data_IF_255928073221
#
_entry.id   IF_255928073221
#
_cell.length_a   1.000
_cell.length_b   1.000
_cell.length_c   1.000
_cell.angle_alpha   90.00
_cell.angle_beta   90.00
_cell.angle_gamma   90.00
#
_symmetry.space_group_name_H-M   'P 1'
#
loop_
_entity.id
_entity.type
_entity.pdbx_description
1 polymer ?
#
# COMPACT_ATOMS: atom_id res chain seq x y z
N UNK A 1 -4.44 -5.23 -10.15
CA UNK A 1 -3.46 -4.90 -9.12
C UNK A 1 -3.12 -3.52 -9.83
N UNK A 2 -1.83 -2.29 -9.31
CA UNK A 2 -1.73 -0.94 -9.95
C UNK A 2 -0.23 -1.47 -9.82
N UNK A 3 0.36 -0.57 -10.75
CA UNK A 3 2.15 -0.79 -10.50
C UNK A 3 2.48 0.50 -11.09
N UNK A 4 3.82 1.49 -10.07
CA UNK A 4 4.23 1.95 -10.13
C UNK A 4 5.47 1.83 -10.22
N UNK A 5 6.45 2.76 -10.94
CA UNK A 5 7.86 2.56 -11.53
C UNK A 5 8.36 4.01 -11.03
N UNK A 6 9.49 4.01 -10.22
CA UNK A 6 10.64 4.92 -10.21
C UNK A 6 11.86 4.46 -10.71
N UNK A 7 12.88 5.64 -10.72
CA UNK A 7 14.10 5.59 -10.73
C UNK A 7 15.05 4.88 -9.84
N UNK A 8 13.64 4.87 -8.48
CA UNK A 8 14.68 4.03 -7.63
C UNK A 8 14.05 2.86 -7.16
N UNK A 9 12.63 2.54 -7.38
CA UNK A 9 11.59 1.74 -6.44
C UNK A 9 10.57 1.21 -7.50
N UNK A 10 10.52 0.03 -7.48
CA UNK A 10 9.22 -0.55 -8.32
C UNK A 10 7.94 -0.66 -7.12
N UNK A 11 7.18 -0.56 -7.40
CA UNK A 11 6.12 -0.66 -6.40
C UNK A 11 4.51 -1.25 -6.95
N UNK A 12 3.98 -2.77 -6.32
CA UNK A 12 3.20 -3.37 -6.77
C UNK A 12 2.32 -3.39 -5.23
N UNK A 13 1.02 -2.58 -6.59
CA UNK A 13 -0.27 -2.17 -5.01
C UNK A 13 -1.50 -3.23 -5.84
N UNK A 14 -1.30 -4.41 -4.08
CA UNK A 14 -2.93 -5.10 -4.39
C UNK A 14 -3.72 -4.64 -3.71
N UNK A 15 -5.18 -4.42 -4.14
CA UNK A 15 -6.56 -4.43 -3.32
C UNK A 15 -7.01 -5.50 -3.73
N UNK A 16 -8.06 -6.07 -2.69
CA UNK A 16 -8.90 -7.29 -2.95
C UNK A 16 -10.28 -6.77 -2.21
N UNK A 17 -11.43 -7.30 -2.38
CA UNK A 17 -12.42 -6.48 -1.79
C UNK A 17 -13.56 -8.02 -1.35
N UNK A 18 -13.47 -8.40 -0.10
CA UNK A 18 -14.38 -9.53 0.26
C UNK A 18 -15.62 -8.91 0.95
N UNK A 19 -17.07 -9.17 0.62
CA UNK A 19 -18.20 -9.06 1.25
C UNK A 19 -18.41 -10.10 2.23
N UNK A 20 -18.42 -9.33 3.56
CA UNK A 20 -18.70 -10.17 4.46
C UNK A 20 -20.16 -10.24 5.12
N UNK A 21 -20.74 -11.71 5.46
CA UNK A 21 -21.87 -11.63 5.82
C UNK A 21 -22.78 -11.02 6.40
N UNK A 22 -21.99 -10.15 7.10
CA UNK A 22 -22.41 -8.72 7.89
C UNK A 22 -23.21 -7.37 7.26
N UNK A 23 -22.57 -7.65 5.48
CA UNK A 23 -23.26 -7.03 4.65
C UNK A 23 -22.28 -5.55 4.30
N UNK A 24 -20.78 -5.97 5.52
CA UNK A 24 -19.81 -4.98 4.85
C UNK A 24 -18.76 -5.56 4.08
N UNK A 25 -18.23 -4.45 3.50
CA UNK A 25 -16.88 -4.76 3.18
C UNK A 25 -15.84 -4.96 3.58
N UNK A 26 -15.03 -6.49 3.66
CA UNK A 26 -13.43 -6.18 4.14
C UNK A 26 -12.69 -5.91 2.61
N UNK A 27 -11.76 -4.36 3.13
CA UNK A 27 -11.03 -3.99 1.84
C UNK A 27 -9.87 -4.95 2.46
N UNK A 28 -9.00 -5.64 1.92
CA UNK A 28 -7.10 -5.80 1.95
C UNK A 28 -6.83 -5.23 1.04
N UNK A 29 -5.48 -4.33 1.86
CA UNK A 29 -4.39 -3.37 0.76
C UNK A 29 -3.18 -4.15 1.02
N UNK A 30 -2.43 -4.75 -0.05
CA UNK A 30 -1.14 -5.02 -0.07
C UNK A 30 -0.49 -4.62 -0.47
N UNK A 31 0.78 -3.75 -0.14
CA UNK A 31 1.90 -2.85 -0.95
C UNK A 31 2.93 -3.76 -0.80
N UNK A 32 3.85 -4.35 -2.16
CA UNK A 32 4.89 -4.92 -2.53
C UNK A 32 5.85 -4.04 -3.06
N UNK A 33 6.98 -3.27 -2.21
CA UNK A 33 7.58 -2.52 -2.79
C UNK A 33 9.32 -2.96 -2.61
N UNK A 34 9.89 -2.36 -3.72
CA UNK A 34 11.35 -2.99 -4.42
C UNK A 34 12.18 -1.86 -4.80
N UNK A 35 13.54 -1.59 -4.25
CA UNK A 35 14.18 -0.47 -4.36
C UNK A 35 15.36 -1.11 -5.51
N UNK A 36 15.52 -0.79 -6.26
CA UNK A 36 16.56 -0.74 -7.33
C UNK A 36 18.10 -0.52 -7.20
N UNK A 37 18.86 -1.50 -7.33
CA UNK A 37 20.21 -0.77 -6.76
C UNK A 37 20.61 0.51 -7.37
N UNK A 38 21.36 0.73 -6.86
CA UNK A 38 22.41 0.70 -5.16
C UNK A 38 22.09 0.96 -4.19
N UNK A 39 20.25 0.96 -4.16
CA UNK A 39 19.77 1.61 -3.06
C UNK A 39 19.11 0.19 -2.12
N UNK A 40 19.15 -1.01 -2.55
CA UNK A 40 18.67 -1.82 -1.27
C UNK A 40 19.07 -1.94 -0.11
N UNK A 41 20.43 -1.36 0.22
CA UNK A 41 20.49 -1.32 1.26
C UNK A 41 19.75 -0.61 2.33
N UNK A 42 19.10 0.55 1.48
CA UNK A 42 18.12 1.58 2.64
C UNK A 42 17.10 0.79 2.56
N UNK A 43 16.42 -0.16 2.16
CA UNK A 43 15.17 -0.82 2.26
C UNK A 43 14.85 -1.01 3.53
N UNK A 44 15.87 -1.70 5.10
CA UNK A 44 15.38 -2.13 6.42
C UNK A 44 15.11 -0.26 6.80
N UNK A 45 16.16 0.74 6.35
CA UNK A 45 16.06 2.23 7.21
C UNK A 45 15.24 2.66 6.71
N UNK A 46 14.13 2.45 5.52
CA UNK A 46 13.07 2.99 5.02
C UNK A 46 11.54 2.81 5.23
N UNK A 47 12.13 1.23 5.68
CA UNK A 47 10.46 0.23 6.34
C UNK A 47 9.68 0.77 6.87
N UNK A 48 10.45 2.09 8.43
CA UNK A 48 9.12 2.69 9.07
C UNK A 48 8.67 3.52 8.63
N UNK A 49 9.37 4.11 7.54
CA UNK A 49 8.87 5.74 6.58
C UNK A 49 7.59 4.78 6.02
N UNK A 50 7.92 3.99 5.06
CA UNK A 50 6.73 3.30 4.06
C UNK A 50 5.59 3.00 4.38
N UNK A 51 5.94 1.96 6.60
CA UNK A 51 4.82 1.72 6.91
C UNK A 51 3.86 2.94 7.01
N UNK A 52 4.62 3.75 7.61
CA UNK A 52 3.87 5.42 8.07
C UNK A 52 3.10 6.14 6.83
N UNK A 53 3.62 6.10 5.64
CA UNK A 53 3.39 6.43 4.20
C UNK A 53 2.00 5.33 4.23
N UNK A 54 2.19 4.26 3.79
CA UNK A 54 0.95 3.19 3.81
C UNK A 54 -0.07 3.53 4.76
N UNK A 55 0.30 3.53 6.04
CA UNK A 55 -0.66 3.68 7.10
C UNK A 55 -1.46 4.94 6.54
N UNK A 56 -0.83 6.17 6.26
CA UNK A 56 -1.51 7.20 6.14
C UNK A 56 -2.59 6.95 4.44
N UNK A 57 -2.26 5.99 3.51
CA UNK A 57 -2.85 5.91 2.35
C UNK A 57 -3.83 5.17 2.55
N UNK A 58 -4.18 3.99 3.42
CA UNK A 58 -5.34 3.42 4.12
C UNK A 58 -6.08 4.35 4.38
N UNK A 59 -5.94 5.32 5.66
CA UNK A 59 -6.40 6.02 6.35
C UNK A 59 -7.49 7.51 5.48
N UNK A 60 -6.55 7.87 4.36
CA UNK A 60 -6.93 8.26 3.33
C UNK A 60 -8.52 7.98 2.20
N UNK A 61 -7.84 6.32 2.41
CA UNK A 61 -8.40 5.65 1.22
C UNK A 61 -10.41 5.23 2.26
N UNK A 62 -9.92 5.04 3.69
CA UNK A 62 -10.88 4.97 4.71
C UNK A 62 -12.00 5.61 4.68
N UNK A 63 -11.55 7.15 4.93
CA UNK A 63 -12.06 8.35 4.70
C UNK A 63 -12.94 8.73 3.50
N UNK A 64 -12.55 8.51 2.09
CA UNK A 64 -13.22 8.95 0.71
C UNK A 64 -14.49 7.93 0.85
N UNK A 65 -14.04 6.79 1.38
CA UNK A 65 -15.05 5.63 1.24
C UNK A 65 -16.30 6.28 2.70
N UNK A 66 -15.77 6.39 3.31
CA UNK A 66 -16.52 6.51 4.48
C UNK A 66 -17.77 8.46 4.15
N UNK A 67 -17.43 8.71 2.98
CA UNK A 67 -18.14 10.19 2.59
C UNK A 67 -18.40 9.69 1.35
N UNK A 68 -18.68 8.33 1.09
CA UNK A 68 -19.75 8.07 -0.47
C UNK A 68 -20.60 7.37 0.25
#
# INVERSE_FOLDING_TARGET
>A
TLQGQSRRLDAVDTVSFERLPSGHTRVRYVADLSFKDPYRWLERAMKPLLVRMGRKAVAGLKRALDTL
#
